data_IF_298208394105
#
_entry.id   IF_298208394105
#
_cell.length_a   1.000
_cell.length_b   1.000
_cell.length_c   1.000
_cell.angle_alpha   90.00
_cell.angle_beta   90.00
_cell.angle_gamma   90.00
#
_symmetry.space_group_name_H-M   'P 1'
#
loop_
_entity.id
_entity.type
_entity.pdbx_description
1 polymer ?
#
# COMPACT_ATOMS: atom_id res chain seq x y z
N UNK A 1 -37.86 -29.82 16.30
CA UNK A 1 -37.46 -29.09 15.35
C UNK A 1 -37.24 -27.72 15.83
N UNK A 2 -36.85 -27.13 16.47
CA UNK A 2 -36.55 -25.57 17.24
C UNK A 2 -35.30 -25.85 17.62
N UNK A 3 -34.80 -26.71 17.89
CA UNK A 3 -33.58 -27.39 18.72
C UNK A 3 -32.33 -27.20 17.48
N UNK A 4 -32.92 -27.83 16.15
CA UNK A 4 -31.84 -28.78 15.05
C UNK A 4 -31.80 -27.26 14.51
N UNK A 5 -32.77 -26.19 14.10
CA UNK A 5 -32.43 -25.02 13.40
C UNK A 5 -31.38 -23.83 14.18
N UNK A 6 -31.64 -23.73 15.85
CA UNK A 6 -30.65 -23.48 16.35
C UNK A 6 -28.91 -23.77 16.19
N UNK A 7 -28.59 -25.13 16.13
CA UNK A 7 -27.36 -25.65 15.79
C UNK A 7 -26.91 -25.47 14.16
N UNK A 8 -27.60 -25.54 13.67
CA UNK A 8 -27.81 -25.07 12.14
C UNK A 8 -27.09 -23.13 11.69
N UNK A 9 -27.99 -22.38 13.04
CA UNK A 9 -27.69 -20.81 13.27
C UNK A 9 -26.32 -20.56 13.51
N UNK A 10 -25.73 -21.52 14.66
CA UNK A 10 -24.53 -21.57 15.09
C UNK A 10 -23.23 -22.02 14.35
N UNK A 11 -23.60 -22.80 13.67
CA UNK A 11 -22.58 -23.48 12.87
C UNK A 11 -22.18 -22.02 11.25
N UNK A 12 -23.33 -21.01 10.96
CA UNK A 12 -23.10 -20.29 9.74
C UNK A 12 -22.02 -18.89 10.68
N UNK A 13 -22.54 -18.79 12.00
CA UNK A 13 -22.14 -17.84 12.67
C UNK A 13 -20.79 -17.75 13.18
N UNK A 14 -19.51 -18.62 13.05
CA UNK A 14 -18.29 -18.51 13.60
C UNK A 14 -17.16 -19.17 12.81
N UNK A 15 -16.81 -18.39 11.83
CA UNK A 15 -14.81 -18.30 11.15
C UNK A 15 -14.26 -17.33 11.21
N UNK A 16 -14.77 -15.96 11.90
CA UNK A 16 -13.71 -14.45 11.87
C UNK A 16 -12.75 -15.08 12.69
N UNK A 17 -11.64 -16.39 12.82
CA UNK A 17 -10.78 -16.40 13.45
C UNK A 17 -10.11 -15.11 14.14
N UNK A 18 -10.12 -14.74 15.07
CA UNK A 18 -9.00 -13.98 16.11
C UNK A 18 -7.99 -15.02 15.87
N UNK A 19 -6.79 -14.12 15.07
CA UNK A 19 -5.36 -14.90 15.22
C UNK A 19 -4.49 -14.09 16.79
N UNK A 20 -3.95 -14.60 17.64
CA UNK A 20 -3.57 -14.18 18.90
C UNK A 20 -1.82 -13.20 18.34
N UNK A 21 -1.34 -13.93 17.49
CA UNK A 21 -0.45 -13.75 16.84
C UNK A 21 -0.31 -13.42 15.57
N UNK A 22 0.55 -12.59 15.21
CA UNK A 22 0.68 -12.19 13.28
C UNK A 22 2.17 -11.86 13.04
N UNK A 23 2.58 -12.35 11.89
CA UNK A 23 4.08 -12.24 11.25
C UNK A 23 4.28 -10.65 10.63
N UNK A 24 4.92 -10.27 11.03
CA UNK A 24 5.16 -8.46 10.71
C UNK A 24 6.83 -9.10 9.62
N UNK A 25 6.98 -8.24 8.54
CA UNK A 25 8.18 -8.48 7.72
C UNK A 25 8.55 -6.17 7.62
N UNK A 26 9.55 -6.46 7.66
CA UNK A 26 10.09 -4.93 7.02
C UNK A 26 11.07 -4.75 6.19
N UNK A 27 11.17 -3.58 5.29
CA UNK A 27 12.38 -4.09 4.27
C UNK A 27 13.11 -2.35 4.48
N UNK A 28 13.93 -2.74 4.62
CA UNK A 28 15.11 -2.00 4.81
C UNK A 28 15.73 -1.41 2.98
N UNK A 29 15.04 -0.29 2.53
CA UNK A 29 15.19 -0.03 0.97
C UNK A 29 16.78 1.00 0.25
N UNK A 30 17.00 0.43 -0.53
CA UNK A 30 18.34 1.28 -1.12
C UNK A 30 17.17 2.06 -1.99
N UNK A 31 16.92 3.29 -1.63
CA UNK A 31 15.97 4.10 -2.11
C UNK A 31 16.95 4.82 -3.61
N UNK A 32 16.02 4.71 -4.84
CA UNK A 32 16.79 5.24 -5.88
C UNK A 32 16.45 6.51 -5.91
N UNK A 33 17.39 7.25 -6.05
CA UNK A 33 17.33 9.19 -6.00
C UNK A 33 16.54 9.84 -7.21
N UNK A 34 16.52 10.15 -7.38
CA UNK A 34 16.09 11.63 -7.52
C UNK A 34 17.16 12.38 -8.25
N UNK A 35 17.52 13.27 -9.41
CA UNK A 35 18.31 13.93 -9.85
C UNK A 35 17.56 15.07 -8.46
N UNK A 36 18.69 16.64 -8.38
CA UNK A 36 18.37 18.00 -7.80
C UNK A 36 17.69 18.65 -8.78
N UNK A 37 17.02 18.20 -9.66
CA UNK A 37 16.41 19.15 -11.37
C UNK A 37 14.88 19.44 -11.25
N UNK A 38 14.12 20.41 -11.60
CA UNK A 38 12.72 20.47 -11.92
C UNK A 38 12.20 19.23 -12.85
N UNK A 39 11.73 18.63 -12.50
CA UNK A 39 11.31 17.68 -13.51
C UNK A 39 9.53 17.66 -13.90
N UNK A 40 9.28 16.54 -14.80
CA UNK A 40 7.49 16.72 -15.00
C UNK A 40 7.07 15.54 -14.54
N UNK A 41 5.47 15.68 -14.37
CA UNK A 41 4.87 14.59 -14.02
C UNK A 41 5.24 13.11 -14.23
N UNK A 42 5.78 12.77 -15.36
CA UNK A 42 5.47 11.75 -15.86
C UNK A 42 6.96 10.79 -15.57
N UNK A 43 8.20 12.02 -15.64
CA UNK A 43 9.56 11.79 -15.21
C UNK A 43 9.66 11.51 -13.66
N UNK A 44 8.85 12.06 -12.96
CA UNK A 44 8.45 11.48 -11.65
C UNK A 44 7.76 10.49 -11.23
N UNK A 45 6.99 10.43 -12.13
CA UNK A 45 6.25 8.98 -11.85
C UNK A 45 6.90 7.71 -12.45
N UNK A 46 7.78 7.87 -13.35
CA UNK A 46 9.04 6.73 -13.54
C UNK A 46 10.06 6.51 -12.68
N UNK A 47 10.55 7.50 -11.99
CA UNK A 47 11.36 7.23 -11.11
C UNK A 47 10.48 6.33 -9.31
N UNK A 48 9.53 6.87 -9.23
CA UNK A 48 8.77 6.37 -8.28
C UNK A 48 8.22 5.00 -8.77
N UNK A 49 7.88 4.68 -10.06
CA UNK A 49 7.88 3.30 -10.14
C UNK A 49 8.86 2.11 -10.25
N UNK A 50 10.32 2.73 -10.51
CA UNK A 50 11.16 2.19 -9.82
C UNK A 50 11.42 1.48 -8.72
N UNK A 51 10.92 2.59 -7.58
CA UNK A 51 11.46 2.37 -6.14
C UNK A 51 10.32 1.22 -5.92
N UNK A 52 9.39 1.71 -6.64
CA UNK A 52 7.97 0.40 -6.40
C UNK A 52 8.17 -0.96 -6.74
N UNK A 53 8.96 -1.33 -7.93
CA UNK A 53 9.11 -2.55 -8.42
C UNK A 53 10.11 -3.52 -7.46
N UNK A 54 10.97 -2.74 -6.79
CA UNK A 54 11.82 -3.10 -5.89
C UNK A 54 10.68 -3.54 -4.87
N UNK A 55 10.47 -2.66 -3.96
CA UNK A 55 9.38 -2.73 -3.02
C UNK A 55 8.39 -4.00 -3.53
N UNK A 56 7.86 -4.09 -4.48
CA UNK A 56 6.80 -5.33 -4.94
C UNK A 56 7.68 -6.25 -4.81
N UNK A 57 9.02 -6.58 -5.15
CA UNK A 57 9.31 -7.60 -5.01
C UNK A 57 9.70 -8.02 -3.33
N UNK A 58 9.93 -7.13 -3.06
CA UNK A 58 9.77 -7.61 -1.23
C UNK A 58 8.89 -7.65 -0.51
N UNK A 59 7.50 -7.09 -0.99
CA UNK A 59 6.11 -7.61 -0.75
C UNK A 59 5.53 -9.09 -1.37
N UNK A 60 5.94 -9.17 -2.15
CA UNK A 60 5.83 -10.79 -2.85
C UNK A 60 6.34 -11.72 -1.85
N UNK A 61 7.82 -11.14 -1.70
CA UNK A 61 8.76 -12.36 -0.68
C UNK A 61 7.95 -12.62 0.70
N UNK A 62 7.58 -11.55 1.23
CA UNK A 62 6.81 -11.26 2.52
C UNK A 62 5.66 -11.87 2.58
N UNK A 63 4.45 -11.57 1.38
CA UNK A 63 4.04 -12.49 1.05
C UNK A 63 4.12 -13.73 1.40
N UNK A 64 5.04 -14.30 0.03
CA UNK A 64 4.94 -15.93 0.02
C UNK A 64 5.57 -16.92 1.96
N UNK A 65 5.81 -16.09 2.39
CA UNK A 65 6.56 -15.91 4.27
C UNK A 65 5.36 -16.29 4.89
N UNK A 66 4.08 -15.68 3.93
CA UNK A 66 2.52 -15.43 5.42
C UNK A 66 3.02 -14.05 6.15
N UNK A 67 3.46 -13.26 5.83
CA UNK A 67 3.40 -11.81 6.70
C UNK A 67 1.92 -11.59 6.27
N UNK A 68 1.62 -11.09 7.20
CA UNK A 68 0.39 -10.20 7.43
C UNK A 68 0.75 -8.95 7.69
N UNK A 69 1.58 -8.31 7.87
CA UNK A 69 1.79 -6.56 7.40
C UNK A 69 3.33 -6.88 6.64
N UNK A 70 3.90 -5.98 6.00
CA UNK A 70 4.90 -5.19 5.63
C UNK A 70 5.22 -4.01 5.74
N UNK A 71 5.82 -3.06 6.31
CA UNK A 71 6.44 -1.89 6.40
C UNK A 71 7.62 -1.29 5.67
N UNK A 72 7.39 -0.12 4.58
CA UNK A 72 8.48 0.38 3.94
C UNK A 72 8.86 1.27 4.72
N UNK A 73 10.18 2.16 4.17
CA UNK A 73 10.73 2.84 5.28
C UNK A 73 9.95 4.22 4.58
N UNK A 74 10.14 5.39 5.21
CA UNK A 74 9.83 6.79 5.06
C UNK A 74 10.83 7.01 3.74
N UNK A 75 10.18 7.97 2.70
CA UNK A 75 10.80 8.46 1.42
C UNK A 75 11.18 7.40 0.77
N UNK A 76 10.58 6.14 0.41
CA UNK A 76 11.41 5.48 0.06
C UNK A 76 10.92 4.95 -1.45
N UNK A 77 9.85 5.80 -2.11
CA UNK A 77 9.87 5.81 -3.13
C UNK A 77 10.17 7.33 -4.03
N UNK A 78 10.50 8.38 -3.32
CA UNK A 78 10.55 9.54 -3.98
C UNK A 78 12.44 9.77 -3.23
N UNK A 79 12.69 9.53 -2.66
CA UNK A 79 13.79 10.26 -1.68
C UNK A 79 13.63 11.52 -0.73
N UNK A 80 14.65 12.41 -0.37
CA UNK A 80 14.44 13.39 0.77
C UNK A 80 15.27 14.64 0.16
N UNK A 81 15.23 14.90 -0.96
CA UNK A 81 15.89 16.09 -1.14
C UNK A 81 15.46 16.93 -2.37
N UNK A 82 14.10 17.65 -1.37
CA UNK A 82 13.77 18.62 -2.21
C UNK A 82 13.33 19.84 -1.87
N UNK A 83 12.85 20.93 -2.75
CA UNK A 83 12.62 22.49 -2.30
C UNK A 83 10.84 21.82 -2.54
N UNK A 84 9.69 23.14 -2.01
CA UNK A 84 8.65 23.29 -2.44
C UNK A 84 7.97 23.23 -4.05
N UNK A 85 8.85 23.47 -4.53
CA UNK A 85 8.58 23.35 -5.84
C UNK A 85 8.95 21.94 -6.80
N UNK A 86 10.37 21.89 -6.70
CA UNK A 86 10.67 20.37 -6.87
C UNK A 86 10.05 18.84 -6.33
N UNK A 87 9.67 18.70 -5.02
CA UNK A 87 8.73 18.27 -5.07
C UNK A 87 7.01 17.75 -5.47
N UNK A 88 6.40 19.54 -5.86
CA UNK A 88 5.41 19.19 -6.36
C UNK A 88 4.83 17.94 -7.60
N UNK A 89 6.02 17.68 -8.70
CA UNK A 89 5.53 16.25 -9.65
C UNK A 89 5.61 15.25 -8.85
N UNK A 90 5.56 15.21 -7.28
CA UNK A 90 5.63 13.76 -6.64
C UNK A 90 4.05 13.37 -6.14
N UNK A 91 3.68 14.47 -6.13
CA UNK A 91 2.41 14.31 -5.47
C UNK A 91 1.14 14.12 -5.81
N UNK A 92 -0.05 13.76 -4.93
CA UNK A 92 -1.28 13.09 -5.25
C UNK A 92 -1.98 13.69 -4.39
N UNK A 93 -3.25 13.89 -4.46
CA UNK A 93 -4.33 14.80 -3.84
C UNK A 93 -5.30 12.86 -2.78
N UNK A 94 -4.68 12.89 -1.44
CA UNK A 94 -4.68 11.36 -1.00
C UNK A 94 -6.37 11.95 -0.01
N UNK A 95 -7.09 10.64 -0.58
CA UNK A 95 -8.86 11.47 0.06
C UNK A 95 -8.32 10.82 1.54
N UNK A 96 -9.57 11.20 2.56
CA UNK A 96 -9.88 10.89 3.59
C UNK A 96 -10.32 8.91 3.72
N UNK A 97 -9.28 8.69 4.42
CA UNK A 97 -10.05 6.91 4.46
C UNK A 97 -11.74 6.69 4.75
N UNK A 98 -12.63 7.82 5.11
CA UNK A 98 -13.75 7.74 5.10
C UNK A 98 -14.51 7.21 4.10
N UNK A 99 -14.03 7.78 2.76
CA UNK A 99 -14.69 7.37 1.76
C UNK A 99 -14.73 5.84 1.17
N UNK A 100 -13.73 5.13 1.70
CA UNK A 100 -13.93 3.72 1.64
C UNK A 100 -13.72 3.44 -0.14
N UNK A 101 -13.01 3.16 -0.29
CA UNK A 101 -12.30 3.22 -1.80
C UNK A 101 -11.27 2.33 -1.96
N UNK A 102 -11.38 1.34 -2.78
CA UNK A 102 -9.98 0.30 -3.79
C UNK A 102 -9.13 1.40 -4.78
N UNK A 103 -8.31 1.81 -4.72
CA UNK A 103 -7.69 2.40 -5.91
C UNK A 103 -7.69 1.41 -7.20
N UNK A 104 -7.32 0.05 -6.76
CA UNK A 104 -7.19 -0.96 -7.58
C UNK A 104 -8.43 -1.40 -8.42
N UNK A 105 -9.65 -1.58 -8.07
CA UNK A 105 -11.06 -1.63 -8.71
C UNK A 105 -11.72 -0.49 -8.45
N UNK A 106 -11.28 0.89 -8.33
CA UNK A 106 -12.15 2.29 -8.86
C UNK A 106 -11.08 3.02 -9.33
N UNK A 107 -9.63 2.66 -10.19
CA UNK A 107 -8.62 3.52 -10.21
C UNK A 107 -8.92 5.42 -10.55
N UNK A 108 -10.29 5.33 -11.51
CA UNK A 108 -10.55 7.04 -11.90
C UNK A 108 -11.65 7.52 -10.69
N UNK A 109 -11.57 7.12 -9.93
CA UNK A 109 -12.65 7.42 -8.88
C UNK A 109 -12.30 9.21 -8.01
N UNK A 110 -11.07 9.16 -7.98
CA UNK A 110 -10.08 10.44 -7.54
C UNK A 110 -8.95 10.59 -7.97
N UNK A 111 -8.45 10.48 -9.22
CA UNK A 111 -8.11 11.09 -10.63
C UNK A 111 -8.50 12.10 -11.03
N UNK A 112 -7.93 13.53 -10.25
CA UNK A 112 -7.84 14.88 -10.50
C UNK A 112 -6.97 14.62 -11.69
N UNK A 113 -7.18 14.88 -13.14
CA UNK A 113 -6.96 14.32 -14.60
C UNK A 113 -5.93 13.46 -15.38
#
# INVERSE_FOLDING_TARGET
>A
MISLYCLFLSFLYSNAKIHDTFIAAVYEHAVILPDNTLVTKEEALALMNRNLDVLENATIIAAKQKANIIVTPEDGVYGWMFTRETIFPYLEDIPDPDVNWIPCSEPERYHLY
#
